data_IF_707490261502
#
_entry.id   IF_707490261502
#
_cell.length_a   1.000
_cell.length_b   1.000
_cell.length_c   1.000
_cell.angle_alpha   90.00
_cell.angle_beta   90.00
_cell.angle_gamma   90.00
#
_symmetry.space_group_name_H-M   'P 1'
#
loop_
_entity.id
_entity.type
_entity.pdbx_description
1 polymer ?
#
# COMPACT_ATOMS: atom_id res chain seq x y z
N UNK A 1 -4.03 -1.60 1.85
CA UNK A 1 -3.84 -0.71 2.37
C UNK A 1 -5.24 -0.06 2.88
N UNK A 2 -5.63 0.45 3.74
CA UNK A 2 -6.94 1.35 4.55
C UNK A 2 -6.43 2.53 3.91
N UNK A 3 -7.52 3.23 3.60
CA UNK A 3 -7.13 5.24 3.02
C UNK A 3 -8.36 5.80 4.03
N UNK A 4 -7.44 7.29 3.58
CA UNK A 4 -8.21 7.93 4.72
C UNK A 4 -8.97 8.24 5.15
N UNK A 5 -10.08 8.29 3.83
CA UNK A 5 -11.26 8.57 4.06
C UNK A 5 -12.52 8.12 4.76
N UNK A 6 -13.70 8.20 4.95
CA UNK A 6 -14.85 7.43 5.46
C UNK A 6 -15.76 7.40 4.24
N UNK A 7 -16.36 6.33 4.80
CA UNK A 7 -17.40 5.10 3.89
C UNK A 7 -18.55 5.02 4.87
N UNK A 8 -19.90 5.84 4.67
CA UNK A 8 -20.98 5.54 5.53
C UNK A 8 -20.79 5.55 6.83
N UNK A 9 -20.35 6.64 7.04
CA UNK A 9 -19.51 7.61 8.49
C UNK A 9 -18.39 6.58 9.15
N UNK A 10 -17.84 5.62 9.03
CA UNK A 10 -16.76 4.74 9.50
C UNK A 10 -16.04 5.48 8.19
N UNK A 11 -14.19 5.81 9.49
CA UNK A 11 -13.56 5.83 8.77
C UNK A 11 -12.44 4.82 8.11
N UNK A 12 -11.94 3.84 6.76
CA UNK A 12 -11.27 2.94 6.85
C UNK A 12 -10.60 2.40 7.28
N UNK A 13 -10.15 3.27 8.38
CA UNK A 13 -8.59 2.41 8.85
C UNK A 13 -9.36 1.44 10.47
N UNK A 14 -10.86 2.19 10.51
CA UNK A 14 -11.35 2.18 11.83
C UNK A 14 -12.96 1.52 11.34
N UNK A 15 -12.87 0.13 10.51
CA UNK A 15 -13.98 -0.29 9.84
C UNK A 15 -13.89 -1.96 10.13
N UNK A 16 -14.35 -2.60 10.73
CA UNK A 16 -14.16 -4.10 10.99
C UNK A 16 -14.51 -4.61 9.59
N UNK A 17 -16.07 -4.28 9.72
CA UNK A 17 -16.87 -4.59 8.55
C UNK A 17 -16.10 -5.07 7.54
N UNK A 18 -15.49 -3.35 6.79
CA UNK A 18 -14.51 -3.69 5.72
C UNK A 18 -13.17 -4.47 5.87
N UNK A 19 -12.23 -4.33 6.87
CA UNK A 19 -11.12 -4.79 6.81
C UNK A 19 -11.18 -6.40 7.63
N UNK A 20 -12.05 -6.93 8.37
CA UNK A 20 -12.02 -7.99 8.99
C UNK A 20 -13.08 -8.64 7.90
N UNK A 21 -14.11 -8.01 7.73
CA UNK A 21 -15.87 -9.02 7.52
C UNK A 21 -15.00 -9.09 5.73
N UNK A 22 -14.73 -7.78 5.19
CA UNK A 22 -15.00 -8.09 3.54
C UNK A 22 -13.44 -8.31 3.38
N UNK A 23 -12.58 -7.78 3.53
CA UNK A 23 -11.59 -8.00 2.89
C UNK A 23 -10.40 -9.65 3.48
N UNK A 24 -10.48 -9.81 5.06
CA UNK A 24 -9.94 -10.71 5.25
C UNK A 24 -10.99 -12.18 4.96
N UNK A 25 -12.14 -12.06 5.56
CA UNK A 25 -13.30 -13.06 5.31
C UNK A 25 -13.75 -13.33 4.19
N UNK A 26 -14.32 -12.26 3.22
CA UNK A 26 -14.82 -12.91 2.08
C UNK A 26 -13.73 -13.10 1.14
N UNK A 27 -13.56 -12.08 0.94
CA UNK A 27 -11.71 -12.14 0.21
C UNK A 27 -11.07 -12.95 0.52
N UNK A 28 -10.54 -13.61 1.37
CA UNK A 28 -9.70 -14.28 1.84
C UNK A 28 -7.86 -13.92 1.91
N UNK A 29 -8.38 -12.52 2.65
CA UNK A 29 -7.06 -11.93 2.68
C UNK A 29 -6.25 -12.72 3.89
N UNK A 30 -4.87 -13.51 3.19
CA UNK A 30 -3.52 -14.42 3.48
C UNK A 30 -2.58 -12.93 3.73
N UNK A 31 -2.76 -12.03 5.01
CA UNK A 31 -1.22 -11.24 4.63
C UNK A 31 -2.32 -10.34 6.19
N UNK A 32 -1.34 -9.17 5.99
CA UNK A 32 -1.71 -7.93 6.59
C UNK A 32 -2.43 -6.66 6.08
N UNK A 33 -2.81 -5.97 7.01
CA UNK A 33 -3.60 -4.36 6.59
C UNK A 33 -2.02 -3.54 7.01
N UNK A 34 -2.04 -2.68 6.25
CA UNK A 34 -1.08 -1.50 6.43
C UNK A 34 -2.18 -0.43 6.38
N UNK A 35 -2.08 0.94 6.94
CA UNK A 35 -2.81 2.30 6.79
C UNK A 35 -2.15 2.77 5.53
N UNK A 36 -2.59 3.85 4.95
CA UNK A 36 -2.29 5.13 4.59
C UNK A 36 -1.24 5.91 5.14
N UNK A 37 -0.14 6.44 4.49
CA UNK A 37 0.58 7.14 5.61
C UNK A 37 -0.36 8.65 6.42
N UNK A 38 -0.35 8.06 7.40
CA UNK A 38 -0.38 9.01 8.81
C UNK A 38 -2.41 9.04 8.41
N UNK A 39 -2.85 7.58 8.05
CA UNK A 39 -4.26 7.41 8.61
C UNK A 39 -4.89 7.56 9.72
N UNK A 40 -4.11 6.77 10.73
CA UNK A 40 -4.20 6.67 12.12
C UNK A 40 -4.35 8.21 12.86
N UNK A 41 -2.89 8.69 12.11
CA UNK A 41 -3.10 10.35 12.86
C UNK A 41 -4.59 11.03 12.07
N UNK A 42 -4.58 11.39 11.20
CA UNK A 42 -5.72 11.63 10.69
C UNK A 42 -7.56 11.66 11.17
N UNK A 43 -7.01 9.74 11.44
CA UNK A 43 -7.98 9.82 12.73
C UNK A 43 -8.93 10.70 13.94
N UNK A 44 -7.36 10.80 14.60
CA UNK A 44 -7.81 11.76 15.66
C UNK A 44 -7.37 13.42 15.05
N UNK A 45 -6.54 13.83 14.73
CA UNK A 45 -6.33 15.12 14.58
C UNK A 45 -7.19 15.78 13.84
N UNK A 46 -7.70 14.95 12.49
CA UNK A 46 -7.89 15.71 11.30
C UNK A 46 -9.84 15.70 11.31
N UNK A 47 -10.17 13.81 11.69
CA UNK A 47 -11.40 13.86 11.35
C UNK A 47 -12.19 13.76 13.04
N UNK A 48 -11.73 13.90 13.79
CA UNK A 48 -12.30 13.85 14.76
C UNK A 48 -12.91 12.37 15.51
N UNK A 49 -12.42 11.25 15.04
CA UNK A 49 -13.09 10.18 15.12
C UNK A 49 -13.17 9.55 16.46
N UNK A 50 -11.92 9.93 16.86
CA UNK A 50 -11.66 9.13 18.37
C UNK A 50 -11.09 10.53 19.27
N UNK A 51 -11.44 9.93 20.60
CA UNK A 51 -10.96 11.43 21.58
C UNK A 51 -9.58 11.45 21.81
N UNK A 52 -8.63 10.67 22.07
CA UNK A 52 -6.80 10.46 22.40
C UNK A 52 -6.60 9.68 21.02
N UNK A 53 -5.25 9.97 21.13
CA UNK A 53 -4.28 9.00 19.84
C UNK A 53 -4.35 7.64 20.30
N UNK A 54 -4.48 7.15 22.10
CA UNK A 54 -4.41 6.01 22.27
C UNK A 54 -5.59 5.16 21.04
N UNK A 55 -6.82 5.86 21.65
CA UNK A 55 -7.91 5.54 20.80
C UNK A 55 -8.09 5.26 19.91
N UNK A 56 -7.50 6.32 18.69
CA UNK A 56 -7.17 5.91 17.66
C UNK A 56 -6.41 4.84 16.96
N UNK A 57 -5.16 4.59 18.36
CA UNK A 57 -4.50 3.24 17.33
C UNK A 57 -5.09 1.95 18.15
N UNK A 58 -5.77 2.15 19.28
CA UNK A 58 -6.50 0.50 19.81
C UNK A 58 -7.72 0.54 18.57
N UNK A 59 -8.48 1.13 18.17
CA UNK A 59 -9.33 1.23 17.45
C UNK A 59 -8.85 0.44 16.12
N UNK A 60 -7.91 1.15 15.29
CA UNK A 60 -7.31 0.61 14.28
C UNK A 60 -6.72 -0.67 14.28
N UNK A 61 -6.18 -1.00 15.91
CA UNK A 61 -5.36 -2.15 15.97
C UNK A 61 -6.54 -3.00 16.00
N UNK A 62 -7.76 -3.53 16.86
CA UNK A 62 -8.76 -3.76 16.90
C UNK A 62 -9.52 -3.83 15.55
N UNK A 63 -9.60 -2.99 14.82
CA UNK A 63 -10.51 -3.10 13.69
C UNK A 63 -10.12 -3.90 12.55
N UNK A 64 -8.55 -3.87 12.51
CA UNK A 64 -7.59 -5.37 11.67
C UNK A 64 -6.85 -4.64 10.93
N UNK A 65 -6.08 -3.24 11.54
CA UNK A 65 -4.96 -2.35 11.02
C UNK A 65 -3.70 -3.46 11.59
N UNK A 66 -2.65 -3.73 10.86
CA UNK A 66 -1.87 -4.26 11.46
C UNK A 66 -0.10 -3.70 11.45
N UNK A 67 -0.21 -2.93 10.63
CA UNK A 67 1.18 -2.07 10.06
C UNK A 67 0.81 -0.60 9.76
N UNK A 68 1.24 0.35 10.29
CA UNK A 68 0.99 1.69 9.82
C UNK A 68 2.12 2.30 9.57
N UNK A 69 1.77 3.00 8.30
CA UNK A 69 2.24 3.54 7.70
C UNK A 69 2.54 5.17 8.42
N UNK A 70 3.25 5.78 9.44
CA UNK A 70 3.47 6.49 10.13
C UNK A 70 4.20 6.48 11.45
N UNK A 71 3.85 6.98 11.98
CA UNK A 71 4.67 6.35 13.84
C UNK A 71 3.46 6.55 15.09
N UNK A 72 2.46 6.62 14.94
CA UNK A 72 0.86 6.35 16.04
C UNK A 72 0.78 5.14 16.69
N UNK A 73 1.31 4.31 15.65
CA UNK A 73 1.24 2.74 16.52
C UNK A 73 2.29 2.55 17.42
N UNK A 74 3.88 3.12 16.78
CA UNK A 74 5.28 3.29 17.65
C UNK A 74 4.65 4.49 19.09
N UNK A 75 4.10 5.57 18.87
CA UNK A 75 4.04 6.44 19.88
C UNK A 75 3.39 5.82 20.70
N UNK A 76 2.23 5.45 20.54
CA UNK A 76 1.02 5.04 21.49
C UNK A 76 0.68 4.28 21.65
N UNK A 77 1.14 3.07 20.91
CA UNK A 77 0.62 1.72 21.03
C UNK A 77 0.41 0.61 22.76
N UNK A 78 1.88 1.15 23.59
CA UNK A 78 2.27 1.48 25.02
C UNK A 78 1.07 1.80 25.61
N UNK A 79 1.20 2.87 25.46
CA UNK A 79 -0.11 3.55 26.49
C UNK A 79 -1.24 2.99 26.48
N UNK A 80 -1.34 2.90 25.04
CA UNK A 80 -2.96 2.18 24.98
C UNK A 80 -3.33 0.56 25.53
N UNK A 81 -2.23 -0.21 25.47
CA UNK A 81 -2.18 -1.25 26.20
C UNK A 81 -2.51 -1.28 27.94
N UNK A 82 -1.68 -0.29 28.53
CA UNK A 82 -1.09 0.47 29.60
C UNK A 82 -3.03 0.56 30.11
N UNK A 83 -3.43 1.36 29.37
CA UNK A 83 -5.06 1.86 29.80
C UNK A 83 -5.79 0.80 29.22
N UNK A 84 -5.37 -0.24 28.93
CA UNK A 84 -6.68 -1.28 28.15
C UNK A 84 -7.57 -0.98 27.67
N UNK A 85 -7.44 -0.28 26.63
CA UNK A 85 -7.93 0.58 25.57
C UNK A 85 -7.86 -0.69 24.31
N UNK A 86 -6.66 -1.47 24.20
CA UNK A 86 -6.24 -2.65 23.20
C UNK A 86 -5.62 -3.56 24.35
N UNK A 87 -6.02 -4.87 23.74
CA UNK A 87 -5.07 -5.86 24.61
C UNK A 87 -4.00 -6.13 23.95
N UNK A 88 -2.88 -6.78 24.26
CA UNK A 88 -1.49 -7.14 24.28
C UNK A 88 -1.68 -8.46 23.10
N UNK A 89 -2.23 -9.42 23.28
CA UNK A 89 -2.52 -10.12 22.08
C UNK A 89 -3.41 -9.55 21.00
N UNK A 90 -4.14 -8.75 20.83
CA UNK A 90 -4.15 -7.96 19.69
C UNK A 90 -3.05 -7.58 18.79
N UNK A 91 -1.92 -7.03 19.63
CA UNK A 91 -0.81 -6.74 19.07
C UNK A 91 0.17 -7.43 18.31
N UNK A 92 0.28 -8.67 19.27
CA UNK A 92 0.70 -9.68 18.70
C UNK A 92 0.39 -10.52 17.44
N UNK A 93 -1.07 -10.68 17.47
CA UNK A 93 -1.50 -11.05 16.42
C UNK A 93 -0.85 -10.08 15.39
N UNK A 94 -1.22 -8.93 15.36
CA UNK A 94 -0.55 -7.44 14.07
C UNK A 94 0.58 -8.01 14.08
N UNK A 95 1.71 -8.63 14.75
CA UNK A 95 2.86 -8.79 14.80
C UNK A 95 3.06 -9.92 13.85
N UNK A 96 2.03 -11.05 14.36
CA UNK A 96 2.01 -11.83 13.42
C UNK A 96 2.17 -12.16 12.21
N UNK A 97 1.44 -11.88 11.49
CA UNK A 97 0.37 -11.26 10.31
C UNK A 97 1.67 -10.46 9.33
N UNK A 98 2.17 -9.44 10.05
CA UNK A 98 3.56 -9.15 8.96
C UNK A 98 4.61 -9.83 9.06
N UNK A 99 5.14 -10.95 9.84
CA UNK A 99 6.17 -11.76 10.00
C UNK A 99 6.20 -12.72 9.27
N UNK A 100 4.99 -13.27 9.48
CA UNK A 100 4.22 -14.64 8.10
C UNK A 100 4.32 -13.85 7.04
N UNK A 101 3.96 -13.12 6.53
CA UNK A 101 4.27 -12.05 4.79
C UNK A 101 6.00 -12.03 4.84
N UNK A 102 6.55 -11.62 5.71
CA UNK A 102 8.47 -11.70 5.83
C UNK A 102 9.29 -13.27 5.52
N UNK A 103 8.21 -14.17 6.46
CA UNK A 103 8.54 -15.82 6.18
C UNK A 103 8.44 -16.19 4.63
N UNK A 104 7.63 -15.79 3.88
CA UNK A 104 7.24 -15.79 2.55
C UNK A 104 8.52 -15.89 1.32
N UNK A 105 8.55 -14.55 1.27
CA UNK A 105 10.11 -14.97 0.81
C UNK A 105 11.61 -14.99 0.87
N UNK A 106 11.69 -15.73 2.51
CA UNK A 106 12.96 -16.39 2.49
C UNK A 106 13.50 -15.31 3.52
N UNK A 107 12.88 -14.17 4.53
CA UNK A 107 13.85 -13.31 4.93
C UNK A 107 14.29 -13.52 5.98
N UNK A 108 14.20 -14.58 6.37
CA UNK A 108 14.65 -15.47 7.79
C UNK A 108 15.13 -16.95 7.73
N UNK A 109 15.26 -17.56 6.48
CA UNK A 109 16.67 -18.71 5.49
C UNK A 109 17.57 -18.57 5.73
N UNK A 110 18.51 -17.56 6.47
CA UNK A 110 19.87 -17.40 6.16
C UNK A 110 20.25 -16.70 5.32
N UNK A 111 21.19 -17.10 4.49
CA UNK A 111 22.00 -16.42 3.56
C UNK A 111 21.13 -15.99 2.33
N UNK A 112 20.82 -14.70 2.36
CA UNK A 112 20.23 -14.30 0.97
C UNK A 112 20.20 -14.46 -0.30
N UNK A 113 21.63 -14.84 -0.06
CA UNK A 113 22.12 -15.14 -1.89
C UNK A 113 21.64 -16.19 -2.07
N UNK A 114 21.44 -17.01 -1.39
CA UNK A 114 20.76 -18.12 -1.84
C UNK A 114 19.50 -18.29 -2.01
N UNK A 115 18.72 -18.00 -1.82
CA UNK A 115 17.07 -17.45 -1.96
C UNK A 115 16.60 -17.08 -3.66
N UNK A 116 15.68 -17.11 -3.87
CA UNK A 116 14.85 -17.27 -5.16
C UNK A 116 15.66 -15.58 -6.02
N UNK A 117 15.34 -14.61 -4.58
CA UNK A 117 15.16 -13.48 -5.48
C UNK A 117 17.39 -12.80 -4.77
N UNK A 118 17.62 -13.65 -4.16
CA UNK A 118 19.03 -13.05 -3.66
C UNK A 118 20.28 -13.45 -4.71
N UNK A 119 20.00 -13.36 -6.17
CA UNK A 119 20.76 -12.99 -7.08
C UNK A 119 20.62 -11.89 -8.09
N UNK A 120 19.77 -11.02 -7.51
CA UNK A 120 19.29 -9.57 -8.19
C UNK A 120 20.07 -9.03 -7.66
N UNK A 121 20.66 -8.13 -8.97
CA UNK A 121 22.54 -7.47 -8.99
C UNK A 121 21.81 -5.83 -9.39
N UNK A 122 22.50 -4.53 -9.19
CA UNK A 122 22.49 -3.59 -9.84
C UNK A 122 22.24 -3.66 -11.22
N UNK A 123 22.82 -4.46 -12.09
CA UNK A 123 22.95 -4.40 -13.49
C UNK A 123 21.59 -5.13 -13.75
N UNK A 124 20.71 -5.51 -13.02
CA UNK A 124 19.90 -5.81 -13.23
C UNK A 124 18.61 -4.98 -13.40
N UNK A 125 19.04 -3.72 -12.62
CA UNK A 125 18.00 -2.55 -12.68
C UNK A 125 18.41 -1.91 -13.95
N UNK A 126 17.07 -1.63 -14.80
CA UNK A 126 17.18 -0.75 -16.03
C UNK A 126 18.12 -1.08 -16.89
N UNK A 127 17.75 -2.66 -17.19
CA UNK A 127 18.32 -3.80 -18.20
C UNK A 127 17.69 -3.47 -19.19
N UNK A 128 18.17 -3.32 -20.39
CA UNK A 128 17.87 -2.90 -22.12
C UNK A 128 16.04 -3.72 -21.99
N UNK A 129 15.95 -4.75 -21.40
CA UNK A 129 14.86 -5.35 -21.83
C UNK A 129 13.28 -4.90 -20.93
N UNK A 130 14.26 -4.10 -19.82
CA UNK A 130 13.04 -3.57 -18.87
C UNK A 130 12.59 -2.43 -19.73
N UNK A 131 13.27 -1.94 -20.12
CA UNK A 131 13.36 -0.36 -20.74
C UNK A 131 12.62 -0.76 -22.00
N UNK A 132 12.98 -1.50 -23.01
CA UNK A 132 11.57 -1.58 -24.00
C UNK A 132 10.17 -2.28 -23.22
N UNK A 133 10.42 -2.96 -22.63
CA UNK A 133 8.87 -3.22 -21.66
C UNK A 133 8.63 -1.79 -21.47
N UNK A 134 9.01 -0.62 -20.31
CA UNK A 134 8.24 0.31 -20.25
C UNK A 134 8.13 1.34 -21.81
N UNK A 135 8.37 1.50 -22.51
CA UNK A 135 8.17 1.48 -23.61
C UNK A 135 7.04 1.26 -24.52
N UNK A 136 7.15 0.00 -24.60
CA UNK A 136 5.95 -0.80 -25.21
C UNK A 136 4.80 -0.31 -24.38
N UNK A 137 4.97 -0.19 -22.33
CA UNK A 137 3.91 0.13 -21.93
C UNK A 137 3.25 1.22 -22.16
N UNK A 138 4.32 2.73 -22.24
CA UNK A 138 3.67 3.56 -22.80
C UNK A 138 3.14 3.70 -24.14
N UNK A 139 3.65 2.89 -25.14
CA UNK A 139 2.63 2.90 -26.43
C UNK A 139 1.53 2.56 -26.57
N UNK A 140 1.23 1.62 -25.63
CA UNK A 140 -0.24 1.10 -25.31
C UNK A 140 -0.94 1.71 -24.60
N UNK A 141 -0.46 2.72 -23.86
CA UNK A 141 -1.47 3.58 -22.66
C UNK A 141 -2.00 5.16 -23.26
N UNK A 142 -0.65 5.27 -24.30
CA UNK A 142 -1.62 6.44 -25.14
C UNK A 142 -2.90 6.11 -25.38
N UNK A 143 -4.02 6.98 -25.45
CA UNK A 143 -5.05 7.22 -25.84
C UNK A 143 -4.93 7.93 -26.58
N UNK A 144 -6.24 7.88 -28.17
CA UNK A 144 -6.45 9.13 -29.50
C UNK A 144 -7.77 9.62 -29.10
N UNK A 145 -7.71 10.48 -28.47
CA UNK A 145 -8.77 11.72 -28.01
C UNK A 145 -9.72 11.65 -29.15
N UNK A 146 -8.71 11.99 -30.58
CA UNK A 146 -10.06 12.77 -31.79
C UNK A 146 -8.85 11.86 -33.02
N UNK A 147 -9.90 11.33 -33.44
CA UNK A 147 -9.41 11.03 -34.68
C UNK A 147 -9.38 11.65 -36.36
N UNK A 148 -8.39 12.43 -36.56
CA UNK A 148 -8.53 13.13 -38.28
C UNK A 148 -7.72 11.92 -38.74
N UNK A 149 -8.39 11.28 -40.02
CA UNK A 149 -7.70 10.56 -40.99
C UNK A 149 -6.48 11.08 -41.49
N UNK A 150 -6.31 12.65 -41.41
CA UNK A 150 -5.25 13.55 -41.81
C UNK A 150 -3.73 13.19 -41.20
N UNK A 151 -4.19 12.57 -39.66
CA UNK A 151 -3.40 12.09 -38.72
C UNK A 151 -2.57 11.14 -38.89
N UNK A 152 -3.01 10.18 -39.47
CA UNK A 152 -1.43 9.20 -39.73
C UNK A 152 -1.07 9.39 -41.03
N UNK A 153 0.56 10.11 -40.35
CA UNK A 153 2.04 11.00 -41.18
C UNK A 153 1.67 9.52 -42.18
N UNK A 154 2.02 9.91 -43.07
CA UNK A 154 2.29 8.88 -44.02
C UNK A 154 4.39 9.18 -44.22
N UNK A 155 4.58 8.13 -43.91
CA UNK A 155 6.78 8.21 -44.06
C UNK A 155 7.08 9.31 -45.30
N UNK A 156 6.22 9.85 -45.98
CA UNK A 156 6.62 11.14 -47.03
C UNK A 156 7.05 12.08 -46.48
N UNK A 157 6.82 12.29 -45.31
CA UNK A 157 7.43 13.70 -44.39
C UNK A 157 7.88 13.92 -43.64
N UNK A 158 9.46 13.42 -44.32
CA UNK A 158 10.82 13.31 -43.27
C UNK A 158 11.62 15.31 -43.27
N UNK A 159 10.85 16.10 -44.08
CA UNK A 159 11.23 17.37 -44.07
C UNK A 159 10.35 18.71 -43.45
N UNK A 160 9.55 17.97 -42.59
CA UNK A 160 8.50 19.70 -41.88
C UNK A 160 8.66 19.98 -40.88
N UNK A 161 9.41 21.29 -40.38
CA UNK A 161 9.74 21.50 -39.23
C UNK A 161 8.48 21.22 -38.13
N UNK A 162 9.08 20.37 -36.99
CA UNK A 162 8.30 19.80 -36.04
C UNK A 162 8.45 20.70 -35.13
N UNK A 163 7.26 22.11 -34.63
CA UNK A 163 7.33 22.55 -33.59
C UNK A 163 6.82 22.05 -32.03
N UNK A 164 7.82 22.00 -31.15
CA UNK A 164 7.83 21.69 -29.44
C UNK A 164 7.22 22.74 -29.10
N UNK A 165 6.12 22.90 -28.39
CA UNK A 165 5.57 24.57 -27.61
C UNK A 165 5.30 24.05 -26.32
#
# INVERSE_FOLDING_TARGET
MCSYNIVNGIPTCADANLLKGTVREQWGLDGYVVTDCDSIQVLYESINYTTTPEDAVADALKEGVNMNCGDYLRKYTVRAVNQRKVSESVVDQALIYNYVVLMRPGFFDGNPKTHPFGKLRPSDVCAEDHKKLALDAAKQGIMFGHHNPKSQRSKRLVSETISLV
#
